data_IF_960991760277
#
_entry.id   IF_960991760277
#
_cell.length_a   1.000
_cell.length_b   1.000
_cell.length_c   1.000
_cell.angle_alpha   90.00
_cell.angle_beta   90.00
_cell.angle_gamma   90.00
#
_symmetry.space_group_name_H-M   'P 1'
#
loop_
_entity.id
_entity.type
_entity.pdbx_description
1 polymer ?
#
# COMPACT_ATOMS: atom_id res chain seq x y z
N UNK A 1 42.97 -43.52 -10.97
CA UNK A 1 42.74 -43.85 -12.74
C UNK A 1 42.38 -42.08 -13.21
N UNK A 2 42.97 -41.71 -13.95
CA UNK A 2 42.75 -40.90 -14.85
C UNK A 2 42.13 -40.81 -15.44
N UNK A 3 40.89 -40.17 -16.51
CA UNK A 3 40.82 -39.72 -17.92
C UNK A 3 40.13 -38.69 -17.56
N UNK A 4 40.61 -37.17 -17.95
CA UNK A 4 40.41 -36.58 -19.30
C UNK A 4 39.41 -36.05 -19.89
N UNK A 5 38.60 -35.14 -20.12
CA UNK A 5 38.52 -34.09 -20.79
C UNK A 5 37.86 -34.42 -21.97
N UNK A 6 36.89 -33.78 -22.66
CA UNK A 6 37.48 -32.33 -23.92
C UNK A 6 35.89 -31.72 -24.15
N UNK A 7 36.38 -30.58 -24.01
CA UNK A 7 35.68 -29.06 -24.52
C UNK A 7 35.63 -29.04 -25.93
N UNK A 8 34.26 -28.72 -25.87
CA UNK A 8 34.20 -28.30 -27.59
C UNK A 8 33.33 -26.82 -27.46
N UNK A 9 33.87 -25.85 -27.58
CA UNK A 9 33.76 -24.59 -28.18
C UNK A 9 32.82 -24.77 -29.27
N UNK A 10 31.56 -23.81 -29.55
CA UNK A 10 31.34 -24.15 -31.04
C UNK A 10 31.06 -22.18 -30.90
N UNK A 11 31.69 -20.97 -31.61
CA UNK A 11 31.04 -20.23 -32.02
C UNK A 11 30.24 -20.53 -33.31
N UNK A 12 29.34 -19.23 -33.25
CA UNK A 12 28.67 -19.10 -33.85
C UNK A 12 28.09 -17.94 -33.90
N UNK A 13 28.36 -17.19 -34.94
CA UNK A 13 28.90 -15.60 -35.68
C UNK A 13 26.95 -14.87 -36.07
N UNK A 14 26.89 -13.40 -35.77
CA UNK A 14 25.78 -12.96 -36.43
C UNK A 14 25.09 -13.10 -37.80
N UNK A 15 23.97 -12.69 -37.34
CA UNK A 15 23.31 -11.63 -38.65
C UNK A 15 22.93 -10.54 -38.51
N UNK A 16 23.23 -8.80 -38.13
CA UNK A 16 22.58 -8.02 -38.41
C UNK A 16 21.77 -7.48 -39.49
N UNK A 17 20.29 -7.53 -39.50
CA UNK A 17 19.92 -6.93 -40.63
C UNK A 17 19.27 -5.72 -40.35
N UNK A 18 19.78 -4.43 -40.41
CA UNK A 18 19.03 -3.27 -40.65
C UNK A 18 18.00 -3.34 -42.10
N UNK A 19 16.70 -2.66 -41.40
CA UNK A 19 15.97 -1.92 -42.81
C UNK A 19 15.88 -0.38 -42.75
N UNK A 20 16.80 0.33 -43.50
CA UNK A 20 16.50 1.86 -43.63
C UNK A 20 15.72 1.55 -45.00
N UNK A 21 14.37 2.69 -44.69
CA UNK A 21 13.85 3.21 -46.12
C UNK A 21 12.77 4.24 -45.71
N UNK A 22 12.96 5.29 -45.69
CA UNK A 22 13.49 6.36 -46.11
C UNK A 22 11.74 6.53 -47.42
N UNK A 23 11.44 7.87 -47.05
CA UNK A 23 10.68 8.55 -48.33
C UNK A 23 9.37 8.79 -48.64
N UNK A 24 8.57 9.37 -48.80
CA UNK A 24 8.92 10.98 -49.29
C UNK A 24 7.42 11.67 -48.72
N UNK A 25 8.11 13.07 -48.98
CA UNK A 25 6.94 13.95 -48.92
C UNK A 25 5.96 14.32 -50.01
N UNK A 26 4.81 14.94 -49.90
CA UNK A 26 4.51 16.07 -51.07
C UNK A 26 3.48 16.71 -50.73
N UNK A 27 3.96 18.01 -50.80
CA UNK A 27 3.10 19.35 -50.60
C UNK A 27 2.00 19.62 -51.66
N UNK A 28 0.77 20.20 -51.66
CA UNK A 28 0.53 20.98 -51.89
C UNK A 28 -1.08 21.77 -51.27
N UNK A 29 -0.60 23.26 -51.21
CA UNK A 29 -0.97 24.43 -51.42
C UNK A 29 -2.19 24.65 -51.58
N UNK A 30 -2.33 25.80 -51.71
CA UNK A 30 -3.46 26.74 -51.88
C UNK A 30 -4.73 26.50 -51.66
N UNK A 31 -5.93 27.51 -50.75
CA UNK A 31 -6.38 28.60 -51.73
C UNK A 31 -7.12 29.28 -49.87
N UNK A 32 -6.72 30.76 -49.81
CA UNK A 32 -7.57 31.65 -48.89
C UNK A 32 -8.86 31.77 -49.68
N UNK A 33 -9.50 32.49 -48.51
CA UNK A 33 -10.49 33.53 -48.71
C UNK A 33 -12.11 33.46 -47.52
N UNK A 34 -11.89 33.82 -46.64
CA UNK A 34 -12.51 35.19 -46.54
C UNK A 34 -13.45 35.61 -45.09
N UNK A 35 -12.49 36.31 -44.49
CA UNK A 35 -13.54 36.80 -43.61
C UNK A 35 -15.12 37.39 -42.97
N UNK A 36 -16.12 37.58 -42.59
CA UNK A 36 -16.15 38.49 -41.80
C UNK A 36 -16.94 38.29 -40.16
N UNK A 37 -16.13 38.73 -39.26
CA UNK A 37 -16.79 38.98 -37.77
C UNK A 37 -17.40 39.90 -38.12
N UNK A 38 -18.61 40.41 -37.36
CA UNK A 38 -18.89 39.73 -35.58
C UNK A 38 -20.41 39.37 -34.97
N UNK A 39 -20.08 38.79 -34.13
CA UNK A 39 -21.53 38.63 -33.16
C UNK A 39 -21.68 37.94 -31.61
N UNK A 40 -21.27 39.12 -31.41
CA UNK A 40 -20.71 39.27 -29.41
C UNK A 40 -22.07 38.16 -29.10
N UNK A 41 -21.97 37.09 -28.34
CA UNK A 41 -22.87 36.60 -27.75
C UNK A 41 -22.10 36.00 -26.30
N UNK A 42 -22.34 36.55 -25.36
CA UNK A 42 -22.31 36.64 -24.07
C UNK A 42 -22.32 35.34 -23.26
N UNK A 43 -21.27 34.60 -23.30
CA UNK A 43 -21.35 33.30 -22.82
C UNK A 43 -22.08 33.17 -21.03
N UNK A 44 -22.59 32.38 -20.70
CA UNK A 44 -23.64 32.34 -19.22
C UNK A 44 -22.18 31.78 -18.54
N UNK A 45 -22.04 32.47 -17.48
CA UNK A 45 -20.99 32.26 -16.51
C UNK A 45 -21.05 30.36 -16.08
N UNK A 46 -19.66 29.92 -16.32
CA UNK A 46 -19.92 28.55 -15.94
C UNK A 46 -19.84 28.29 -14.39
N UNK A 47 -21.03 27.36 -14.36
CA UNK A 47 -21.70 27.34 -13.07
C UNK A 47 -20.58 26.61 -12.20
N UNK A 48 -19.85 26.69 -11.43
CA UNK A 48 -18.83 25.26 -10.66
C UNK A 48 -19.66 24.02 -10.54
N UNK A 49 -18.87 23.36 -11.32
CA UNK A 49 -19.49 21.94 -10.81
C UNK A 49 -19.06 21.64 -9.88
N UNK A 50 -19.70 21.51 -8.72
CA UNK A 50 -19.50 20.93 -7.43
C UNK A 50 -18.99 19.38 -7.49
N UNK A 51 -17.68 19.24 -7.45
CA UNK A 51 -17.08 17.66 -7.94
C UNK A 51 -17.73 16.79 -6.40
N UNK A 52 -18.90 16.59 -6.22
CA UNK A 52 -19.33 15.88 -5.32
C UNK A 52 -18.45 14.93 -4.55
N UNK A 53 -17.65 15.37 -3.51
CA UNK A 53 -16.84 13.82 -2.76
C UNK A 53 -17.68 12.86 -2.73
N UNK A 54 -16.75 11.85 -3.17
CA UNK A 54 -17.48 10.52 -3.01
C UNK A 54 -17.80 9.90 -2.01
N UNK A 55 -19.01 9.83 -1.90
CA UNK A 55 -20.14 9.70 -0.63
C UNK A 55 -19.95 8.44 -0.41
N UNK A 56 -18.53 8.84 0.82
CA UNK A 56 -18.20 6.93 1.69
C UNK A 56 -19.68 5.92 1.96
N UNK A 57 -19.32 5.01 1.73
CA UNK A 57 -20.56 4.06 1.81
C UNK A 57 -21.09 3.65 3.17
N UNK A 58 -22.25 3.52 4.17
CA UNK A 58 -22.27 3.45 5.32
C UNK A 58 -21.31 2.59 5.86
N UNK A 59 -21.20 2.61 7.50
CA UNK A 59 -20.30 1.85 8.16
C UNK A 59 -20.39 0.57 7.92
N UNK A 60 -21.79 0.14 8.07
CA UNK A 60 -22.46 -1.20 7.95
C UNK A 60 -22.10 -2.31 6.65
N UNK A 61 -21.97 -1.09 5.43
CA UNK A 61 -21.75 -1.42 4.12
C UNK A 61 -20.02 -2.04 3.89
N UNK A 62 -19.16 -0.96 4.70
CA UNK A 62 -17.89 -1.06 4.88
C UNK A 62 -17.00 -2.42 5.11
N UNK A 63 -17.97 -2.27 6.58
CA UNK A 63 -17.32 -3.67 7.41
C UNK A 63 -18.30 -4.92 6.74
N UNK A 64 -19.08 -5.38 6.08
CA UNK A 64 -19.83 -6.40 5.09
C UNK A 64 -18.36 -6.77 4.00
N UNK A 65 -17.79 -5.63 3.58
CA UNK A 65 -16.89 -5.34 2.52
C UNK A 65 -15.68 -5.98 3.02
N UNK A 66 -15.24 -5.85 3.63
CA UNK A 66 -13.87 -6.13 4.92
C UNK A 66 -14.12 -7.60 5.08
N UNK A 67 -14.96 -8.33 5.66
CA UNK A 67 -15.12 -9.31 6.58
C UNK A 67 -15.44 -10.06 4.72
N UNK A 68 -15.81 -10.10 3.79
CA UNK A 68 -15.93 -10.64 2.37
C UNK A 68 -14.71 -10.58 1.78
N UNK A 69 -13.79 -9.50 1.31
CA UNK A 69 -12.03 -9.94 1.46
C UNK A 69 -11.59 -10.67 2.11
N UNK A 70 -11.70 -10.58 3.57
CA UNK A 70 -10.82 -11.47 4.91
C UNK A 70 -11.47 -12.83 4.22
N UNK A 71 -12.62 -13.04 4.30
CA UNK A 71 -13.05 -14.51 4.23
C UNK A 71 -12.44 -15.07 2.85
N UNK A 72 -12.55 -14.15 1.40
CA UNK A 72 -11.71 -14.58 0.93
C UNK A 72 -10.24 -14.90 0.43
N UNK A 73 -9.35 -14.44 1.42
CA UNK A 73 -8.21 -14.29 1.55
C UNK A 73 -7.85 -15.98 2.34
N UNK A 74 -8.86 -15.67 3.35
CA UNK A 74 -8.63 -17.17 4.43
C UNK A 74 -9.10 -18.37 3.43
N UNK A 75 -9.93 -18.27 2.65
CA UNK A 75 -10.63 -19.57 1.65
C UNK A 75 -9.29 -20.01 0.92
N UNK A 76 -8.56 -18.60 0.05
CA UNK A 76 -7.72 -18.81 -0.83
C UNK A 76 -6.03 -20.11 -0.13
N UNK A 77 -6.01 -19.17 1.33
CA UNK A 77 -5.39 -20.34 2.14
C UNK A 77 -5.97 -21.68 2.46
N UNK A 78 -6.73 -21.93 2.83
CA UNK A 78 -7.51 -22.94 2.83
C UNK A 78 -6.85 -23.72 1.50
N UNK A 79 -7.65 -23.30 0.36
CA UNK A 79 -7.31 -23.89 -0.57
C UNK A 79 -5.78 -24.41 -1.06
N UNK A 80 -4.85 -23.49 -0.97
CA UNK A 80 -2.90 -23.93 -0.53
C UNK A 80 -3.22 -25.28 0.59
N UNK A 81 -4.09 -25.03 2.08
CA UNK A 81 -3.73 -26.18 2.67
C UNK A 81 -4.18 -27.61 2.29
N UNK A 82 -5.01 -27.45 1.54
CA UNK A 82 -5.45 -28.73 0.41
C UNK A 82 -5.05 -28.99 -0.37
N UNK A 83 -4.42 -28.15 -1.16
CA UNK A 83 -3.49 -28.77 -2.65
C UNK A 83 -2.11 -29.17 -1.53
N UNK A 84 -1.72 -29.05 -0.56
CA UNK A 84 -0.61 -29.53 0.33
C UNK A 84 -0.80 -31.04 0.94
N UNK A 85 -2.11 -31.04 1.08
CA UNK A 85 -2.70 -32.31 1.61
C UNK A 85 -3.26 -33.24 0.38
N UNK A 86 -3.37 -32.84 -1.08
CA UNK A 86 -3.62 -33.67 -1.89
C UNK A 86 -5.07 -33.74 -2.10
N UNK A 87 -6.08 -32.87 -1.16
CA UNK A 87 -7.11 -32.76 -1.61
C UNK A 87 -7.69 -31.60 -2.48
N UNK A 88 -7.06 -32.13 -3.81
CA UNK A 88 -7.84 -31.06 -4.97
C UNK A 88 -9.18 -31.01 -5.15
N UNK A 89 -10.22 -31.63 -4.67
CA UNK A 89 -11.70 -31.11 -4.87
C UNK A 89 -12.02 -30.50 -3.49
N UNK A 90 -11.46 -30.19 -2.44
CA UNK A 90 -11.28 -29.36 -1.17
C UNK A 90 -10.39 -28.13 -1.80
N UNK A 91 -9.75 -27.87 -2.02
CA UNK A 91 -8.99 -26.95 -2.85
C UNK A 91 -10.31 -26.32 -4.30
N UNK A 92 -10.30 -26.96 -4.80
CA UNK A 92 -11.68 -26.43 -5.66
C UNK A 92 -12.79 -25.60 -4.63
N UNK A 93 -13.19 -26.67 -4.26
CA UNK A 93 -14.26 -25.79 -3.42
C UNK A 93 -14.27 -24.39 -2.66
N UNK A 94 -13.03 -24.37 -1.75
CA UNK A 94 -12.35 -22.90 -1.35
C UNK A 94 -12.19 -22.02 -2.09
N UNK A 95 -11.62 -22.33 -3.35
CA UNK A 95 -11.50 -21.14 -4.93
C UNK A 95 -13.15 -20.90 -5.00
N UNK A 96 -13.67 -21.64 -5.11
CA UNK A 96 -15.18 -21.05 -5.77
C UNK A 96 -15.71 -20.22 -4.42
N UNK A 97 -16.19 -20.91 -3.17
CA UNK A 97 -16.04 -19.54 -2.32
C UNK A 97 -15.47 -18.36 -1.80
N UNK A 98 -14.50 -18.46 -2.45
CA UNK A 98 -13.40 -17.37 -2.14
C UNK A 98 -13.78 -16.21 -3.17
N UNK A 99 -13.68 -16.90 -4.18
CA UNK A 99 -14.32 -16.25 -6.21
C UNK A 99 -15.51 -15.79 -5.64
N UNK A 100 -16.37 -15.98 -4.78
CA UNK A 100 -18.02 -15.67 -5.19
C UNK A 100 -18.34 -14.44 -4.17
N UNK A 101 -17.21 -14.48 -2.92
CA UNK A 101 -17.06 -13.28 -2.12
C UNK A 101 -16.51 -12.77 -2.51
N UNK A 102 -15.43 -12.19 -2.91
CA UNK A 102 -15.10 -11.14 -4.16
C UNK A 102 -15.97 -10.63 -5.13
N UNK A 103 -16.54 -11.94 -5.73
CA UNK A 103 -17.56 -11.74 -7.48
C UNK A 103 -18.52 -10.18 -6.27
N UNK A 104 -19.08 -10.88 -4.74
CA UNK A 104 -20.01 -10.21 -4.56
C UNK A 104 -19.39 -8.52 -3.89
N UNK A 105 -18.31 -8.33 -3.71
CA UNK A 105 -17.75 -7.15 -2.92
C UNK A 105 -17.42 -6.15 -4.56
N UNK A 106 -17.01 -6.95 -5.34
CA UNK A 106 -17.00 -6.27 -6.89
C UNK A 106 -18.14 -5.71 -7.59
N UNK A 107 -19.65 -6.48 -6.88
CA UNK A 107 -20.67 -6.32 -7.41
C UNK A 107 -21.52 -4.90 -6.44
N UNK A 108 -21.18 -5.04 -5.48
CA UNK A 108 -21.53 -3.40 -4.96
C UNK A 108 -20.41 -2.48 -4.67
N UNK A 109 -19.46 -2.65 -5.07
CA UNK A 109 -18.63 -1.68 -5.01
C UNK A 109 -17.59 -1.73 -6.29
N UNK A 110 -17.87 -1.35 -7.52
CA UNK A 110 -17.32 -1.85 -8.91
C UNK A 110 -15.94 -0.83 -8.91
N UNK A 111 -15.93 0.20 -8.72
CA UNK A 111 -15.11 1.04 -8.32
C UNK A 111 -13.46 0.98 -7.22
N UNK A 112 -14.19 -0.18 -6.32
CA UNK A 112 -13.24 -0.56 -5.39
C UNK A 112 -12.02 -1.09 -5.87
N UNK A 113 -10.99 -0.33 -6.31
CA UNK A 113 -9.25 -0.98 -7.02
C UNK A 113 -8.83 -2.17 -5.66
N UNK A 114 -8.95 -1.87 -4.43
CA UNK A 114 -8.31 -2.22 -3.17
C UNK A 114 -9.04 -2.18 -2.01
N UNK A 115 -9.33 -3.83 -1.54
CA UNK A 115 -10.42 -4.04 -0.54
C UNK A 115 -9.15 -4.24 0.80
N UNK A 116 -9.38 -4.03 1.68
CA UNK A 116 -8.76 -3.70 3.34
C UNK A 116 -9.38 -5.46 4.09
N UNK A 117 -8.22 -6.27 3.90
CA UNK A 117 -8.02 -7.89 4.20
C UNK A 117 -7.59 -7.86 5.73
N UNK A 118 -7.02 -6.82 6.45
CA UNK A 118 -6.27 -6.90 7.55
C UNK A 118 -5.95 -5.69 8.14
N UNK A 119 -5.52 -5.13 9.46
CA UNK A 119 -4.71 -4.27 10.09
C UNK A 119 -4.28 -4.63 11.29
N UNK A 120 -3.19 -4.22 11.18
CA UNK A 120 -1.72 -4.37 12.46
C UNK A 120 -1.72 -3.10 12.70
N UNK A 121 -1.74 -2.53 14.34
CA UNK A 121 -0.98 -1.20 14.89
C UNK A 121 -0.25 -2.03 15.83
N UNK A 122 1.60 -1.21 15.93
CA UNK A 122 2.35 -1.49 16.69
C UNK A 122 2.56 -0.08 16.87
N UNK A 123 2.60 -0.28 18.24
CA UNK A 123 3.13 1.11 19.32
C UNK A 123 4.41 0.38 19.42
N UNK A 124 5.86 1.59 19.00
CA UNK A 124 6.99 1.29 19.93
C UNK A 124 6.95 3.11 20.97
N UNK A 125 7.17 2.67 21.99
CA UNK A 125 7.84 3.79 22.58
C UNK A 125 9.16 4.06 23.78
N UNK A 126 9.67 5.21 23.23
CA UNK A 126 10.92 5.29 23.93
C UNK A 126 10.88 5.56 25.62
N UNK A 127 10.66 4.45 26.27
CA UNK A 127 10.70 4.80 27.77
C UNK A 127 12.28 5.03 28.10
N UNK A 128 12.82 6.43 28.38
CA UNK A 128 13.91 6.73 28.89
C UNK A 128 14.02 8.39 28.98
N UNK A 129 15.11 8.51 29.54
CA UNK A 129 15.30 10.17 29.99
C UNK A 129 16.17 10.52 28.35
N UNK A 130 16.56 11.72 28.14
CA UNK A 130 17.24 12.35 27.34
C UNK A 130 18.70 11.93 26.77
N UNK A 131 18.82 11.73 28.75
CA UNK A 131 20.65 11.39 28.61
C UNK A 131 20.39 9.38 28.10
N UNK A 132 19.55 8.86 27.71
CA UNK A 132 19.59 7.46 27.24
C UNK A 132 19.53 7.26 25.95
N UNK A 133 18.89 8.69 25.24
CA UNK A 133 18.64 8.95 24.08
C UNK A 133 20.12 9.13 23.47
N UNK A 134 20.73 10.31 24.12
CA UNK A 134 22.71 10.70 24.13
C UNK A 134 22.71 9.52 23.84
N UNK A 135 22.69 8.49 24.73
CA UNK A 135 23.84 7.08 24.79
C UNK A 135 23.49 6.30 23.81
N UNK A 136 22.63 6.33 23.51
CA UNK A 136 21.90 5.16 21.92
C UNK A 136 22.66 6.07 21.07
N UNK A 137 22.57 7.49 20.72
CA UNK A 137 23.16 7.96 19.64
C UNK A 137 24.42 7.77 19.35
N UNK A 138 25.08 7.81 21.11
CA UNK A 138 26.42 8.03 20.82
C UNK A 138 26.88 5.96 20.37
N UNK A 139 26.05 5.11 20.68
CA UNK A 139 25.99 3.94 20.51
C UNK A 139 26.11 3.39 18.64
N UNK A 140 24.87 4.56 18.28
CA UNK A 140 24.82 4.29 16.64
C UNK A 140 25.86 5.01 16.22
N UNK A 141 26.68 5.77 16.37
CA UNK A 141 27.50 6.77 15.87
C UNK A 141 28.97 5.41 15.97
N UNK A 142 29.04 5.04 16.97
CA UNK A 142 30.17 4.08 17.24
C UNK A 142 29.85 2.51 16.28
N UNK A 143 29.11 2.09 16.19
CA UNK A 143 28.36 1.18 15.19
C UNK A 143 28.49 1.53 14.02
N UNK A 144 28.14 2.65 13.46
CA UNK A 144 28.21 3.06 11.98
C UNK A 144 29.70 3.04 11.80
N UNK A 145 30.89 3.69 12.47
CA UNK A 145 32.30 3.98 12.33
C UNK A 145 32.68 2.52 12.13
N UNK A 146 32.60 1.66 13.01
CA UNK A 146 32.94 0.46 13.18
C UNK A 146 32.37 -0.74 11.51
N UNK A 147 31.40 -0.07 10.82
CA UNK A 147 30.47 -0.56 9.72
C UNK A 147 29.50 -1.88 10.30
N UNK A 148 29.31 -2.07 11.80
CA UNK A 148 28.24 -2.54 12.09
C UNK A 148 26.94 -2.28 11.99
N UNK A 149 26.51 -2.29 9.95
CA UNK A 149 24.97 -1.40 9.98
C UNK A 149 24.10 -1.94 10.74
N UNK A 150 23.89 -3.15 10.87
CA UNK A 150 22.48 -3.71 11.06
C UNK A 150 23.00 -3.98 12.72
N UNK A 151 23.32 -3.42 13.19
CA UNK A 151 23.49 -3.42 14.91
C UNK A 151 23.03 -1.57 14.73
N UNK A 152 23.66 -0.73 14.19
CA UNK A 152 23.50 0.56 13.58
C UNK A 152 21.80 0.84 13.39
N UNK A 153 21.04 0.11 12.11
CA UNK A 153 20.04 -0.10 12.27
C UNK A 153 19.11 -0.23 13.48
N UNK A 154 19.46 -1.38 14.21
CA UNK A 154 18.61 -1.54 15.14
C UNK A 154 18.65 -0.69 16.33
N UNK A 155 19.54 -0.04 16.56
CA UNK A 155 19.82 0.55 17.93
C UNK A 155 18.79 2.01 17.36
N UNK A 156 18.88 2.24 16.09
CA UNK A 156 18.45 3.58 15.46
C UNK A 156 16.55 3.27 15.74
N UNK A 157 16.13 1.96 15.54
CA UNK A 157 14.35 1.84 15.69
C UNK A 157 14.03 1.97 17.10
N UNK A 158 14.76 1.85 17.89
CA UNK A 158 14.36 1.44 19.41
C UNK A 158 14.37 3.10 20.49
N UNK A 159 15.18 4.23 19.18
CA UNK A 159 14.51 5.28 19.11
C UNK A 159 13.62 5.72 18.89
N UNK A 160 12.81 5.37 17.99
CA UNK A 160 11.55 5.16 16.98
C UNK A 160 10.08 5.57 18.33
N UNK A 161 9.65 6.50 18.85
CA UNK A 161 8.32 6.94 19.69
C UNK A 161 7.34 7.12 18.81
N UNK A 162 7.01 5.82 18.01
CA UNK A 162 5.82 5.92 16.85
C UNK A 162 4.55 4.78 16.87
N UNK A 163 3.11 5.37 16.28
CA UNK A 163 2.61 4.25 16.55
C UNK A 163 2.49 3.95 14.58
N UNK A 164 2.69 2.69 14.53
CA UNK A 164 2.42 2.35 12.94
C UNK A 164 1.58 1.12 13.04
N UNK A 165 0.34 2.01 11.68
CA UNK A 165 -0.71 1.40 11.47
C UNK A 165 -0.51 0.63 9.83
N UNK A 166 -0.16 -0.88 9.67
CA UNK A 166 -0.30 -1.79 8.35
C UNK A 166 -1.72 -1.39 8.24
N UNK A 167 -2.04 -1.27 6.80
CA UNK A 167 -3.40 -1.92 6.44
C UNK A 167 -3.10 -2.53 5.36
N UNK A 168 -3.37 -3.69 5.05
CA UNK A 168 -2.84 -4.95 3.95
C UNK A 168 -4.19 -5.08 3.23
N UNK A 169 -4.04 -5.11 1.76
CA UNK A 169 -4.92 -4.42 1.14
C UNK A 169 -5.31 -5.68 -0.31
N UNK A 170 -6.23 -6.01 -0.73
CA UNK A 170 -6.59 -6.98 -1.47
C UNK A 170 -6.44 -6.11 -2.86
N UNK A 171 -5.81 -6.49 -4.13
CA UNK A 171 -5.88 -6.03 -5.66
C UNK A 171 -7.04 -7.20 -6.36
N UNK A 172 -8.49 -6.17 -5.91
CA UNK A 172 -9.70 -6.64 -6.92
C UNK A 172 -9.53 -7.04 -8.57
N UNK A 173 -8.51 -6.27 -8.99
CA UNK A 173 -8.94 -6.36 -10.12
C UNK A 173 -7.77 -7.38 -10.82
N UNK A 174 -6.99 -8.02 -10.37
CA UNK A 174 -6.25 -9.10 -10.55
C UNK A 174 -6.59 -10.31 -9.72
N UNK A 175 -6.50 -10.23 -8.23
CA UNK A 175 -6.82 -11.32 -7.49
C UNK A 175 -7.82 -12.36 -8.03
N UNK A 176 -9.50 -11.85 -7.94
CA UNK A 176 -10.65 -13.03 -8.48
C UNK A 176 -9.85 -13.40 -9.71
N UNK A 177 -9.17 -12.78 -10.51
CA UNK A 177 -8.51 -13.68 -12.27
C UNK A 177 -7.79 -15.08 -11.45
N UNK A 178 -6.69 -14.54 -10.91
CA UNK A 178 -5.96 -15.32 -10.67
C UNK A 178 -6.30 -16.63 -9.21
N UNK A 179 -7.59 -16.44 -8.83
CA UNK A 179 -8.27 -17.63 -7.82
C UNK A 179 -9.28 -19.01 -9.28
N UNK A 180 -9.73 -18.16 -9.94
CA UNK A 180 -10.29 -18.62 -11.71
C UNK A 180 -8.95 -19.74 -12.26
N UNK A 181 -8.10 -18.92 -12.42
CA UNK A 181 -6.79 -19.89 -13.24
C UNK A 181 -6.76 -20.61 -12.22
N UNK A 182 -6.22 -20.70 -10.82
CA UNK A 182 -5.73 -21.59 -10.25
C UNK A 182 -6.82 -23.10 -10.20
N UNK A 183 -8.25 -22.61 -10.37
CA UNK A 183 -9.47 -23.25 -10.22
C UNK A 183 -9.23 -24.26 -11.35
N UNK A 184 -9.03 -23.59 -12.35
CA UNK A 184 -8.56 -24.38 -13.30
C UNK A 184 -7.60 -24.97 -13.51
N UNK A 185 -7.01 -24.86 -13.25
CA UNK A 185 -4.97 -25.68 -13.04
C UNK A 185 -5.29 -26.97 -12.28
N UNK A 186 -6.22 -26.82 -11.28
CA UNK A 186 -6.62 -28.05 -10.16
C UNK A 186 -7.50 -28.85 -11.14
N UNK A 187 -8.36 -28.58 -12.18
CA UNK A 187 -9.40 -29.34 -12.63
C UNK A 187 -8.33 -30.02 -13.81
N UNK A 188 -7.29 -29.38 -14.29
CA UNK A 188 -6.81 -30.22 -15.48
C UNK A 188 -5.50 -30.83 -14.78
N UNK A 189 -5.59 -31.56 -13.13
CA UNK A 189 -4.70 -31.95 -12.37
C UNK A 189 -3.47 -31.69 -11.80
N UNK A 190 -3.47 -30.42 -12.45
CA UNK A 190 -2.28 -29.72 -12.20
C UNK A 190 -2.16 -28.60 -10.74
N UNK A 191 -1.92 -29.11 -9.52
CA UNK A 191 -1.92 -28.78 -8.16
C UNK A 191 -0.42 -27.91 -8.38
N UNK A 192 0.24 -28.58 -8.43
CA UNK A 192 1.44 -27.43 -7.81
C UNK A 192 1.63 -26.17 -8.36
N UNK A 193 1.58 -26.30 -10.26
CA UNK A 193 0.86 -24.95 -10.89
C UNK A 193 -0.39 -23.71 -10.71
N UNK A 194 -1.11 -24.78 -9.79
CA UNK A 194 -2.44 -23.80 -9.00
C UNK A 194 -1.42 -23.39 -7.88
N UNK A 195 -0.78 -23.80 -7.14
CA UNK A 195 -0.16 -23.56 -5.87
C UNK A 195 0.54 -22.22 -6.10
N UNK A 196 1.79 -22.06 -7.53
CA UNK A 196 2.02 -21.13 -7.48
C UNK A 196 1.53 -19.89 -7.81
N UNK A 197 0.50 -20.24 -8.48
CA UNK A 197 -0.47 -19.14 -9.09
C UNK A 197 -1.22 -18.26 -7.47
N UNK A 198 -1.45 -19.15 -6.67
CA UNK A 198 -2.13 -18.73 -5.36
C UNK A 198 -1.30 -18.09 -4.45
N UNK A 199 0.30 -18.72 -4.56
CA UNK A 199 1.28 -17.95 -3.70
C UNK A 199 2.09 -16.25 -4.26
N UNK A 200 1.78 -16.70 -5.77
CA UNK A 200 1.83 -15.11 -6.26
C UNK A 200 0.52 -14.05 -6.11
N UNK A 201 -0.30 -14.93 -6.23
CA UNK A 201 -1.55 -13.67 -5.99
C UNK A 201 -1.79 -13.14 -4.37
N UNK A 202 -1.28 -14.21 -3.30
CA UNK A 202 -1.09 -13.59 -1.71
C UNK A 202 -0.12 -13.08 -2.25
N UNK A 203 0.84 -12.95 -2.87
CA UNK A 203 2.20 -11.91 -3.04
C UNK A 203 1.71 -10.66 -3.31
N UNK A 204 0.58 -9.96 -4.33
CA UNK A 204 0.24 -8.90 -4.23
C UNK A 204 -0.72 -8.39 -3.69
N UNK A 205 -0.77 -8.82 -2.29
CA UNK A 205 -1.32 -7.59 -1.36
C UNK A 205 -0.74 -6.88 -1.27
N UNK A 206 -1.42 -5.42 -1.49
CA UNK A 206 -0.34 -4.20 -0.87
C UNK A 206 -0.67 -3.59 0.76
N UNK A 207 0.69 -3.02 1.07
CA UNK A 207 0.53 -3.11 2.47
C UNK A 207 0.95 -1.48 2.38
N UNK A 208 -0.51 -0.89 2.95
CA UNK A 208 -0.06 0.92 3.19
C UNK A 208 0.27 1.14 4.64
N UNK A 209 1.14 1.93 4.85
CA UNK A 209 2.07 2.12 6.39
C UNK A 209 1.66 3.41 6.63
N UNK A 210 1.18 4.04 7.82
CA UNK A 210 0.56 4.76 8.00
C UNK A 210 1.69 5.04 9.46
N UNK A 211 2.83 6.09 9.99
CA UNK A 211 3.24 6.26 10.75
C UNK A 211 2.69 7.64 11.62
N UNK A 212 2.22 7.04 12.63
CA UNK A 212 1.73 8.49 13.39
C UNK A 212 3.00 8.49 14.74
N UNK A 213 3.77 9.81 14.80
CA UNK A 213 4.77 9.92 16.05
C UNK A 213 4.10 10.42 17.30
N UNK A 214 4.70 9.43 18.30
CA UNK A 214 4.06 10.09 19.80
C UNK A 214 4.00 11.00 20.00
N UNK A 215 5.37 11.95 19.63
CA UNK A 215 5.81 13.23 20.40
C UNK A 215 4.52 13.98 19.62
N UNK A 216 4.27 14.06 18.94
CA UNK A 216 3.71 15.12 17.91
C UNK A 216 2.07 14.97 18.82
N UNK A 217 1.37 13.88 18.61
CA UNK A 217 0.23 13.93 19.35
C UNK A 217 0.25 13.96 21.00
N UNK A 218 1.35 13.87 21.76
CA UNK A 218 1.26 14.35 23.02
C UNK A 218 1.46 15.79 23.01
N UNK A 219 2.70 16.81 22.18
CA UNK A 219 2.38 18.30 21.90
C UNK A 219 1.32 18.95 21.73
N UNK A 220 -0.19 18.11 20.61
CA UNK A 220 -1.10 18.14 20.22
C UNK A 220 -2.04 18.53 21.69
N UNK A 221 -2.26 16.74 22.38
CA UNK A 221 -2.87 17.46 23.48
C UNK A 221 -3.04 18.06 24.52
N UNK A 222 -1.24 18.16 24.92
CA UNK A 222 -1.00 19.26 25.66
C UNK A 222 -1.54 20.83 25.32
N UNK A 223 -1.37 21.25 23.56
CA UNK A 223 -1.60 22.33 23.74
C UNK A 223 -3.21 22.33 23.63
N UNK A 224 -3.84 21.24 23.29
CA UNK A 224 -5.75 21.56 23.64
C UNK A 224 -5.83 21.51 24.73
N UNK A 225 -5.16 21.05 25.89
CA UNK A 225 -5.64 20.99 26.70
C UNK A 225 -5.36 22.33 27.62
N UNK A 226 -4.07 22.92 27.09
CA UNK A 226 -3.56 24.65 27.68
C UNK A 226 -4.77 25.55 26.48
N UNK A 227 -4.98 25.41 25.73
CA UNK A 227 -6.23 25.90 25.09
C UNK A 227 -7.45 25.97 25.99
N UNK A 228 -7.64 24.53 26.60
CA UNK A 228 -9.04 25.00 27.31
C UNK A 228 -9.16 25.61 28.83
N UNK A 229 -7.60 25.40 29.14
CA UNK A 229 -7.87 26.46 30.12
C UNK A 229 -7.32 28.14 29.94
N UNK A 230 -6.91 28.46 28.59
CA UNK A 230 -6.74 29.46 28.31
C UNK A 230 -8.12 30.40 27.88
N UNK A 231 -9.25 29.35 28.02
CA UNK A 231 -10.56 29.59 27.62
C UNK A 231 -11.74 30.09 28.88
N UNK A 232 -10.79 29.73 30.32
CA UNK A 232 -11.42 29.82 31.58
C UNK A 232 -11.02 31.92 31.68
N UNK A 233 -12.41 32.33 31.84
CA UNK A 233 -12.37 33.62 32.07
C UNK A 233 -11.31 34.08 33.81
N UNK A 234 -11.51 33.41 34.48
CA UNK A 234 -11.14 33.51 35.82
C UNK A 234 -10.23 31.87 36.18
N UNK A 235 -9.28 32.06 36.17
CA UNK A 235 -7.75 31.00 35.99
C UNK A 235 -7.42 31.20 37.88
N UNK A 236 -7.65 29.93 38.37
CA UNK A 236 -6.34 29.97 39.19
C UNK A 236 -4.90 29.72 39.12
N UNK A 237 -3.79 30.18 40.11
CA UNK A 237 -2.49 30.01 40.12
C UNK A 237 -2.17 28.73 39.79
N UNK A 238 -2.65 27.71 40.18
CA UNK A 238 -2.23 26.07 39.80
C UNK A 238 -2.79 26.57 38.34
N UNK A 239 -3.82 26.66 38.01
CA UNK A 239 -4.38 26.49 36.55
C UNK A 239 -3.63 27.20 35.82
N UNK A 240 -2.65 28.33 35.73
CA UNK A 240 -1.78 29.63 35.32
C UNK A 240 -0.17 28.43 35.03
N UNK A 241 -0.29 27.26 36.19
CA UNK A 241 1.11 27.03 36.56
C UNK A 241 0.98 25.96 35.47
N UNK A 242 -0.31 25.13 35.15
CA UNK A 242 -0.77 23.84 34.85
C UNK A 242 -0.53 23.86 33.66
N UNK A 243 -1.07 25.22 32.97
CA UNK A 243 -0.96 25.83 31.52
C UNK A 243 0.36 26.03 31.33
N UNK A 244 1.57 26.59 31.68
CA UNK A 244 2.48 26.67 31.49
C UNK A 244 3.43 25.26 31.45
N UNK A 245 3.27 24.11 32.16
CA UNK A 245 3.62 22.98 31.88
C UNK A 245 3.53 22.28 31.04
N UNK A 246 2.01 22.38 30.42
CA UNK A 246 1.85 21.95 29.29
C UNK A 246 2.54 22.53 28.03
N UNK A 247 2.25 23.89 28.10
CA UNK A 247 3.26 24.71 27.14
C UNK A 247 4.70 24.18 27.02
N UNK A 248 5.65 24.05 28.17
CA UNK A 248 6.41 23.52 28.39
C UNK A 248 6.62 21.55 27.40
N UNK A 249 5.83 21.11 28.00
CA UNK A 249 5.63 19.60 27.37
C UNK A 249 6.00 19.61 25.72
N UNK A 250 4.66 20.64 25.34
CA UNK A 250 4.51 20.40 23.95
C UNK A 250 5.53 21.04 23.00
N UNK A 251 6.49 21.73 23.66
CA UNK A 251 8.12 22.19 23.20
C UNK A 251 9.28 20.99 23.48
N UNK A 252 9.18 20.14 24.19
CA UNK A 252 10.20 19.30 24.04
C UNK A 252 9.54 17.98 23.47
#
# INVERSE_FOLDING_TARGET
MRKHLIISTALGALAISAWSSAAAAQASAASQQAQPQPSTQAAPPAGAQAQSKPTDPPEAQRDKLVDEAVAAVRETQNALTAIDQNKNDDAIAALERATGKLEIVLARTPTLALAPVDVSVVTHDVIGTPADVEKIRGEVGAAIAQGRLQLARKLISDLGSETVVNISKLPLGTYPAALKQAAALLHQGKPQEAKVVLQTALGTIVIDQIVIPLPLVRAQLALEDARSLLEKRKRTDAESARMRQLLGTART
#
